data_IF_448692439670
#
_entry.id   IF_448692439670
#
_cell.length_a   1.000
_cell.length_b   1.000
_cell.length_c   1.000
_cell.angle_alpha   90.00
_cell.angle_beta   90.00
_cell.angle_gamma   90.00
#
_symmetry.space_group_name_H-M   'P 1'
#
loop_
_entity.id
_entity.type
_entity.pdbx_description
1 polymer ?
#
# COMPACT_ATOMS: atom_id res chain seq x y z
N UNK A 1 -7.69 -26.56 39.91
CA UNK A 1 -7.09 -25.62 39.09
C UNK A 1 -8.36 -24.50 38.82
N UNK A 2 -7.73 -22.69 38.90
CA UNK A 2 -8.58 -22.08 38.32
C UNK A 2 -8.31 -21.65 36.91
N UNK A 3 -8.51 -21.66 36.26
CA UNK A 3 -8.13 -20.87 34.24
C UNK A 3 -8.37 -19.66 34.42
N UNK A 4 -7.50 -18.70 34.48
CA UNK A 4 -7.97 -17.13 34.20
C UNK A 4 -7.23 -16.91 32.52
N UNK A 5 -8.44 -16.32 31.91
CA UNK A 5 -8.50 -15.74 30.32
C UNK A 5 -7.21 -14.64 30.47
N UNK A 6 -6.55 -14.41 29.25
CA UNK A 6 -5.84 -13.41 28.97
C UNK A 6 -6.26 -12.53 27.58
N UNK A 7 -6.49 -11.00 28.03
CA UNK A 7 -6.67 -10.88 26.97
C UNK A 7 -6.04 -10.91 25.88
N UNK A 8 -6.54 -11.30 24.58
CA UNK A 8 -5.81 -11.01 23.21
C UNK A 8 -6.69 -9.87 22.44
N UNK A 9 -5.85 -9.61 21.41
CA UNK A 9 -6.10 -8.39 20.02
C UNK A 9 -6.14 -9.33 18.90
N UNK A 10 -7.38 -8.64 18.16
CA UNK A 10 -6.94 -9.86 16.94
C UNK A 10 -6.29 -8.85 16.11
N UNK A 11 -5.50 -9.22 15.08
CA UNK A 11 -4.61 -8.45 13.89
C UNK A 11 -5.54 -8.68 13.02
N UNK A 12 -5.76 -7.50 12.29
CA UNK A 12 -6.57 -7.36 10.98
C UNK A 12 -5.68 -7.51 10.01
N UNK A 13 -5.88 -8.49 8.83
CA UNK A 13 -5.22 -8.52 7.67
C UNK A 13 -5.87 -7.95 6.30
N UNK A 14 -5.70 -6.77 5.73
CA UNK A 14 -6.13 -6.33 4.65
C UNK A 14 -5.92 -7.53 2.93
N UNK A 15 -7.01 -7.67 2.87
CA UNK A 15 -7.39 -8.38 1.65
C UNK A 15 -8.11 -10.11 2.16
N UNK A 16 -8.48 -10.22 3.28
CA UNK A 16 -8.83 -11.26 3.90
C UNK A 16 -10.35 -10.82 4.15
N UNK A 17 -11.39 -11.85 3.57
CA UNK A 17 -12.96 -11.21 3.44
C UNK A 17 -12.90 -9.87 2.82
N UNK A 18 -12.51 -9.06 2.79
CA UNK A 18 -12.82 -7.75 2.08
C UNK A 18 -10.85 -6.77 1.56
N UNK A 19 -11.21 -6.16 0.86
CA UNK A 19 -9.79 -5.57 0.18
C UNK A 19 -10.20 -3.82 0.73
N UNK A 20 -9.81 -3.65 1.19
CA UNK A 20 -9.43 -1.54 1.48
C UNK A 20 -8.36 -1.51 0.98
N UNK A 21 -8.38 -0.65 -0.25
CA UNK A 21 -7.49 0.21 -0.45
C UNK A 21 -6.59 1.29 0.37
N UNK A 22 -5.12 0.69 0.41
CA UNK A 22 -4.29 1.69 1.09
C UNK A 22 -4.14 2.93 0.79
N UNK A 23 -4.49 3.51 -0.64
CA UNK A 23 -4.69 5.31 -0.77
C UNK A 23 -5.59 5.65 -0.78
N UNK A 24 -5.95 6.21 0.67
CA UNK A 24 -7.28 7.36 0.91
C UNK A 24 -7.65 8.65 0.21
N UNK A 25 -5.99 9.14 0.27
CA UNK A 25 -6.16 10.90 -0.30
C UNK A 25 -4.72 10.87 -1.27
N UNK A 26 -5.13 11.44 -2.26
CA UNK A 26 -4.27 12.04 -2.89
C UNK A 26 -4.52 13.48 -3.43
N UNK A 27 -3.03 14.19 -3.03
CA UNK A 27 -3.20 15.82 -3.24
C UNK A 27 -2.23 15.89 -4.04
N UNK A 28 -2.73 16.72 -4.71
CA UNK A 28 -2.18 17.31 -6.58
C UNK A 28 -1.76 18.73 -5.98
N UNK A 29 -0.70 19.16 -6.18
CA UNK A 29 -0.21 20.36 -5.95
C UNK A 29 0.04 20.96 -8.05
N UNK A 30 -0.27 22.00 -8.09
CA UNK A 30 -0.19 22.56 -9.06
C UNK A 30 0.40 24.18 -9.24
N UNK A 31 0.68 25.02 -10.53
CA UNK A 31 1.08 26.53 -10.20
C UNK A 31 0.49 27.30 -11.56
N UNK A 32 -0.04 28.04 -12.13
CA UNK A 32 -0.59 28.27 -12.58
C UNK A 32 0.52 29.42 -13.48
N UNK A 33 1.61 29.67 -12.91
CA UNK A 33 2.73 30.96 -13.34
C UNK A 33 4.03 29.97 -13.75
N UNK A 34 4.47 28.88 -13.15
CA UNK A 34 5.51 28.52 -13.43
C UNK A 34 5.87 27.53 -14.57
N UNK A 35 6.58 27.38 -15.07
CA UNK A 35 6.57 26.66 -16.56
C UNK A 35 7.01 24.69 -16.73
N UNK A 36 7.87 24.51 -15.11
CA UNK A 36 7.64 23.21 -14.58
C UNK A 36 5.86 22.58 -14.47
N UNK A 37 4.88 23.33 -14.02
CA UNK A 37 3.49 22.97 -13.82
C UNK A 37 3.02 22.70 -15.25
N UNK A 38 3.17 23.09 -16.04
CA UNK A 38 2.21 23.04 -17.25
C UNK A 38 1.94 21.70 -17.70
N UNK A 39 2.55 20.16 -17.54
CA UNK A 39 2.51 19.08 -17.68
C UNK A 39 0.93 18.62 -16.57
N UNK A 40 1.49 18.53 -15.76
CA UNK A 40 0.11 18.90 -14.48
C UNK A 40 -1.01 19.63 -14.96
N UNK A 41 -0.56 20.81 -15.32
CA UNK A 41 -2.02 21.47 -15.61
C UNK A 41 -2.91 20.87 -16.64
N UNK A 42 -2.08 20.13 -17.65
CA UNK A 42 -3.06 19.25 -18.98
C UNK A 42 -3.34 18.25 -18.25
N UNK A 43 -2.80 17.55 -17.22
CA UNK A 43 -2.87 16.08 -16.92
C UNK A 43 -4.42 16.61 -16.05
N UNK A 44 -4.55 17.31 -15.34
CA UNK A 44 -5.76 17.77 -14.43
C UNK A 44 -6.76 18.26 -15.47
N UNK A 45 -6.85 18.67 -16.27
CA UNK A 45 -8.03 19.22 -17.45
C UNK A 45 -8.37 17.66 -17.37
N UNK A 46 -7.33 16.72 -18.68
CA UNK A 46 -7.55 15.85 -19.40
C UNK A 46 -7.97 14.29 -18.65
N UNK A 47 -7.04 14.42 -17.89
CA UNK A 47 -7.12 12.68 -17.76
C UNK A 47 -7.55 12.93 -15.61
N UNK A 48 -7.55 13.61 -14.98
CA UNK A 48 -8.06 13.55 -13.72
C UNK A 48 -9.25 13.06 -13.75
N UNK A 49 -10.31 14.01 -14.59
CA UNK A 49 -11.56 13.86 -14.16
C UNK A 49 -11.77 12.29 -14.42
N UNK A 50 -11.16 11.64 -15.80
CA UNK A 50 -11.27 10.23 -15.75
C UNK A 50 -10.85 9.25 -14.70
N UNK A 51 -9.32 9.45 -14.14
CA UNK A 51 -8.79 8.86 -13.44
C UNK A 51 -9.89 8.49 -12.31
N UNK A 52 -10.50 9.93 -11.66
CA UNK A 52 -11.25 9.98 -10.22
C UNK A 52 -12.59 9.57 -10.14
N UNK A 53 -13.15 9.31 -11.62
CA UNK A 53 -14.34 8.49 -11.77
C UNK A 53 -14.16 6.95 -12.54
N UNK A 54 -12.84 6.84 -12.09
CA UNK A 54 -12.35 5.11 -12.71
C UNK A 54 -12.15 4.58 -10.90
N UNK A 55 -11.82 5.67 -9.89
CA UNK A 55 -11.36 5.20 -8.44
C UNK A 55 -12.31 5.90 -7.36
N UNK A 56 -13.58 5.81 -7.33
CA UNK A 56 -14.38 6.65 -6.37
C UNK A 56 -14.02 6.52 -4.80
N UNK A 57 -13.11 5.67 -4.69
CA UNK A 57 -12.89 5.07 -3.28
C UNK A 57 -11.93 5.74 -2.93
N UNK A 58 -10.76 6.79 -3.53
CA UNK A 58 -10.02 7.08 -2.88
C UNK A 58 -10.86 8.79 -3.23
N UNK A 59 -10.60 9.04 -1.73
CA UNK A 59 -11.24 10.37 -2.06
C UNK A 59 -10.48 11.68 -2.87
N UNK A 60 -11.76 11.93 -3.52
CA UNK A 60 -11.72 12.91 -4.44
C UNK A 60 -9.58 13.59 -4.78
N UNK A 61 -8.96 13.93 -5.84
CA UNK A 61 -7.53 14.30 -5.19
C UNK A 61 -7.89 16.54 -4.99
N UNK A 62 -7.40 16.37 -3.53
CA UNK A 62 -7.81 18.31 -3.30
C UNK A 62 -6.87 18.62 -4.49
N UNK A 63 -6.93 19.81 -4.74
CA UNK A 63 -6.04 21.00 -5.36
C UNK A 63 -5.57 21.78 -4.40
N UNK A 64 -4.41 21.72 -4.40
CA UNK A 64 -3.44 22.49 -3.20
C UNK A 64 -2.12 23.37 -3.82
N UNK A 65 -1.65 24.72 -3.75
CA UNK A 65 -0.96 25.30 -4.57
C UNK A 65 1.16 25.39 -4.18
N UNK A 66 1.48 25.94 -4.65
CA UNK A 66 2.99 25.60 -5.60
C UNK A 66 3.65 24.82 -5.20
N UNK A 67 3.72 23.37 -6.10
CA UNK A 67 4.90 22.57 -5.93
C UNK A 67 5.65 22.15 -7.52
N UNK A 68 7.03 22.01 -7.51
CA UNK A 68 7.77 21.46 -8.86
C UNK A 68 7.42 20.12 -8.73
N UNK A 69 6.41 19.79 -9.69
CA UNK A 69 6.33 18.53 -10.29
C UNK A 69 6.60 18.31 -11.78
N UNK A 70 7.13 17.12 -12.44
CA UNK A 70 7.57 16.58 -13.39
C UNK A 70 6.51 16.34 -14.44
N UNK A 71 7.52 16.01 -15.99
CA UNK A 71 6.81 15.76 -17.03
C UNK A 71 5.28 15.09 -17.51
N UNK A 72 4.83 15.56 -18.17
CA UNK A 72 3.08 15.12 -18.22
C UNK A 72 3.16 13.64 -18.27
N UNK A 73 3.69 13.04 -19.40
CA UNK A 73 4.12 11.42 -19.78
C UNK A 73 3.86 10.86 -18.22
N UNK A 74 5.50 11.07 -17.14
CA UNK A 74 5.50 10.62 -16.33
C UNK A 74 4.12 10.90 -14.69
N UNK A 75 3.76 11.87 -15.48
CA UNK A 75 2.48 11.99 -14.06
C UNK A 75 1.44 11.05 -14.37
N UNK A 76 0.98 10.09 -15.29
CA UNK A 76 -0.36 9.78 -15.15
C UNK A 76 0.80 8.21 -14.03
N UNK A 77 1.67 7.52 -14.78
CA UNK A 77 2.72 6.84 -14.74
C UNK A 77 2.79 6.97 -12.64
N UNK A 78 3.23 7.87 -12.57
CA UNK A 78 3.56 8.11 -11.15
C UNK A 78 1.74 8.07 -10.00
N UNK A 79 1.06 8.64 -10.94
CA UNK A 79 -0.56 8.42 -10.25
C UNK A 79 -0.61 6.85 -10.11
N UNK A 80 -0.66 6.35 -11.42
CA UNK A 80 -0.81 4.68 -11.04
C UNK A 80 -0.17 4.01 -9.70
N UNK A 81 1.33 4.05 -9.75
CA UNK A 81 1.96 3.52 -8.94
C UNK A 81 1.57 4.03 -7.42
N UNK A 82 1.46 5.46 -7.38
CA UNK A 82 1.05 5.92 -5.99
C UNK A 82 -0.29 5.19 -5.76
N UNK A 83 -0.78 4.98 -6.34
CA UNK A 83 -2.40 4.18 -6.51
C UNK A 83 -2.08 2.61 -5.47
N UNK A 84 -1.19 2.07 -6.69
CA UNK A 84 -1.05 0.69 -6.02
C UNK A 84 -0.16 0.86 -5.08
N UNK A 85 0.89 1.42 -4.57
CA UNK A 85 1.87 1.66 -3.34
C UNK A 85 0.80 1.18 -2.10
N UNK A 86 1.30 0.56 -1.11
CA UNK A 86 1.57 0.44 0.30
C UNK A 86 1.62 2.35 0.77
N UNK A 87 1.81 2.37 2.18
CA UNK A 87 2.12 3.54 2.97
C UNK A 87 3.69 2.94 3.74
N UNK A 88 4.17 1.69 3.33
CA UNK A 88 4.96 0.62 3.89
C UNK A 88 6.31 1.91 3.72
N UNK A 89 7.43 2.09 4.57
CA UNK A 89 8.93 2.51 4.08
C UNK A 89 9.70 1.71 3.01
N UNK A 90 10.28 2.00 1.98
CA UNK A 90 10.66 1.22 1.22
C UNK A 90 11.66 0.79 2.19
N UNK A 91 11.75 -1.03 1.98
CA UNK A 91 12.31 -1.74 2.78
C UNK A 91 12.79 -3.13 1.83
N UNK A 92 14.42 -3.32 1.98
CA UNK A 92 15.07 -4.47 1.55
C UNK A 92 14.36 -5.76 1.77
N UNK A 93 13.93 -6.58 0.95
CA UNK A 93 13.21 -7.98 1.27
C UNK A 93 14.04 -9.48 0.98
N UNK A 94 14.72 -9.26 1.59
CA UNK A 94 14.96 -11.08 1.15
C UNK A 94 14.85 -12.55 1.04
N UNK A 95 13.38 -12.71 2.14
CA UNK A 95 12.52 -13.67 1.91
C UNK A 95 11.04 -13.00 0.96
N UNK A 96 10.51 -14.15 0.30
CA UNK A 96 8.99 -14.09 -0.19
C UNK A 96 7.99 -13.64 0.14
N UNK A 97 7.75 -14.75 1.26
CA UNK A 97 6.71 -15.07 2.14
C UNK A 97 7.20 -14.26 3.67
N UNK A 98 5.79 -13.72 4.36
CA UNK A 98 5.82 -13.61 5.45
C UNK A 98 4.78 -14.03 6.21
N UNK A 99 4.50 -14.22 7.29
CA UNK A 99 3.32 -15.18 7.83
C UNK A 99 3.33 -15.07 9.14
N UNK A 100 2.32 -14.74 9.95
CA UNK A 100 1.89 -14.95 11.63
C UNK A 100 1.36 -15.95 12.10
N UNK A 101 1.09 -16.88 11.35
CA UNK A 101 0.47 -18.27 11.12
C UNK A 101 1.83 -19.25 12.03
N UNK A 102 1.11 -20.45 12.69
CA UNK A 102 2.42 -21.09 13.26
C UNK A 102 2.29 -21.93 12.29
N UNK A 103 3.93 -22.49 12.22
CA UNK A 103 3.77 -23.86 11.22
C UNK A 103 2.98 -24.76 11.64
N UNK A 104 2.52 -24.78 10.20
CA UNK A 104 1.93 -26.51 9.51
C UNK A 104 1.79 -27.69 10.25
N UNK A 105 3.23 -28.32 10.13
CA UNK A 105 3.72 -29.05 10.69
C UNK A 105 4.36 -29.09 11.92
N UNK A 106 4.46 -27.89 12.87
CA UNK A 106 5.21 -27.80 14.35
C UNK A 106 6.60 -27.13 13.43
N UNK A 107 7.65 -27.20 14.36
CA UNK A 107 9.05 -26.71 14.38
C UNK A 107 9.87 -28.10 14.65
N UNK A 108 11.06 -28.35 13.85
CA UNK A 108 11.55 -29.99 14.04
C UNK A 108 11.83 -29.72 15.29
N UNK A 109 11.71 -31.60 16.01
CA UNK A 109 12.07 -31.81 17.61
C UNK A 109 12.54 -32.88 17.50
N UNK A 110 14.15 -33.31 18.04
CA UNK A 110 15.18 -34.16 17.77
C UNK A 110 14.11 -35.47 18.74
N UNK A 111 13.34 -35.20 19.22
CA UNK A 111 12.57 -36.16 20.34
C UNK A 111 11.65 -37.26 19.59
N UNK A 112 10.63 -36.06 18.67
CA UNK A 112 9.48 -36.71 17.94
C UNK A 112 9.87 -36.63 16.50
N UNK A 113 11.29 -37.66 16.12
CA UNK A 113 11.39 -38.26 15.27
C UNK A 113 11.36 -39.47 15.38
N UNK A 114 11.94 -39.75 14.24
CA UNK A 114 12.35 -41.87 14.38
C UNK A 114 13.81 -42.02 15.04
N UNK A 115 14.62 -41.11 15.88
CA UNK A 115 15.44 -41.26 16.50
C UNK A 115 17.12 -40.87 15.54
N UNK A 116 17.78 -40.69 16.07
CA UNK A 116 19.01 -41.05 14.89
C UNK A 116 20.20 -41.88 15.99
N UNK A 117 20.29 -43.43 14.85
CA UNK A 117 21.36 -44.13 15.56
C UNK A 117 22.85 -43.33 15.64
N UNK A 118 23.39 -43.18 16.31
CA UNK A 118 25.24 -42.68 16.64
C UNK A 118 25.74 -44.10 16.74
#
# INVERSE_FOLDING_TARGET
MTVKALRAVAQGHNGLGAFVLQCKKMDVHYCDWAGSSKGMNNFIKSVLPKFAAANPKSNSPSLHGPASTPSSSDTTSTLELLRDASGEKLKRTNKAVTSTSASVRGIWSPYHGTGMVV
#
